data_IF_358816949844
#
_entry.id   IF_358816949844
#
_cell.length_a   1.000
_cell.length_b   1.000
_cell.length_c   1.000
_cell.angle_alpha   90.00
_cell.angle_beta   90.00
_cell.angle_gamma   90.00
#
_symmetry.space_group_name_H-M   'P 1'
#
loop_
_entity.id
_entity.type
_entity.pdbx_description
1 polymer ?
#
# COMPACT_ATOMS: atom_id res chain seq x y z
N UNK A 1 1.88 21.99 -0.90
CA UNK A 1 3.24 21.91 -1.18
C UNK A 1 3.25 20.90 -1.94
N UNK A 2 3.18 20.27 -3.28
CA UNK A 2 3.73 18.99 -3.68
C UNK A 2 4.41 18.80 -5.05
N UNK A 3 5.08 20.28 -5.15
CA UNK A 3 5.95 20.19 -6.49
C UNK A 3 7.14 19.23 -6.46
N UNK A 4 7.38 19.26 -5.39
CA UNK A 4 8.78 17.91 -5.41
C UNK A 4 8.68 16.37 -5.73
N UNK A 5 7.55 15.75 -5.70
CA UNK A 5 7.21 14.51 -5.81
C UNK A 5 6.92 13.87 -7.40
N UNK A 6 7.85 12.74 -7.05
CA UNK A 6 7.82 12.67 -9.18
C UNK A 6 6.41 12.12 -9.11
N UNK A 7 5.54 11.92 -9.80
CA UNK A 7 4.33 12.00 -10.28
C UNK A 7 4.27 10.57 -10.88
N UNK A 8 5.60 9.88 -11.30
CA UNK A 8 5.56 8.37 -11.81
C UNK A 8 5.11 7.15 -11.04
N UNK A 9 4.58 6.41 -11.40
CA UNK A 9 4.64 4.82 -10.75
C UNK A 9 5.50 3.62 -11.17
N UNK A 10 6.42 3.36 -10.32
CA UNK A 10 7.53 2.52 -10.48
C UNK A 10 6.98 1.14 -10.16
N UNK A 11 7.14 0.07 -11.23
CA UNK A 11 6.78 -1.13 -11.51
C UNK A 11 8.10 -1.92 -10.58
N UNK A 12 7.70 -3.09 -9.64
CA UNK A 12 8.77 -3.44 -9.37
C UNK A 12 8.76 -5.10 -9.47
N UNK A 13 9.83 -6.10 -9.25
CA UNK A 13 10.45 -7.38 -9.03
C UNK A 13 10.55 -7.44 -7.56
N UNK A 14 10.35 -9.11 -7.19
CA UNK A 14 10.39 -8.78 -5.68
C UNK A 14 11.89 -9.16 -5.11
N UNK A 15 13.21 -9.24 -6.34
CA UNK A 15 14.36 -9.27 -5.82
C UNK A 15 14.44 -7.70 -5.87
N UNK A 16 13.69 -6.99 -6.33
CA UNK A 16 14.23 -5.04 -5.83
C UNK A 16 13.60 -4.76 -4.97
N UNK A 17 12.48 -5.51 -4.34
CA UNK A 17 11.37 -4.81 -3.39
C UNK A 17 12.59 -5.42 -2.21
N UNK A 18 13.01 -6.77 -2.49
CA UNK A 18 13.63 -7.13 -0.88
C UNK A 18 14.68 -6.33 -0.89
N UNK A 19 15.46 -5.69 -1.95
CA UNK A 19 16.64 -5.49 -1.95
C UNK A 19 16.62 -3.73 -1.36
N UNK A 20 15.54 -2.88 -1.97
CA UNK A 20 15.31 -1.67 -1.59
C UNK A 20 14.55 -1.43 0.00
N UNK A 21 14.05 -2.77 0.40
CA UNK A 21 13.80 -2.83 2.07
C UNK A 21 14.95 -3.14 2.74
N UNK A 22 15.64 -4.18 2.12
CA UNK A 22 16.83 -4.00 3.16
C UNK A 22 17.90 -2.56 3.00
N UNK A 23 17.63 -2.34 2.08
CA UNK A 23 18.54 -0.96 2.54
C UNK A 23 18.01 0.16 2.92
N UNK A 24 17.06 0.22 2.53
CA UNK A 24 16.02 1.08 3.46
C UNK A 24 16.00 1.13 5.36
N UNK A 25 16.20 -0.34 5.53
CA UNK A 25 16.72 -0.82 7.44
C UNK A 25 18.67 -0.59 7.13
N UNK A 26 19.04 -0.39 6.36
CA UNK A 26 20.59 -0.16 6.86
C UNK A 26 20.92 1.15 7.20
N UNK A 27 20.12 1.30 6.01
CA UNK A 27 20.44 3.17 5.83
C UNK A 27 19.51 4.24 6.72
N UNK A 28 18.69 2.99 8.30
CA UNK A 28 17.82 3.82 8.90
C UNK A 28 16.79 4.49 8.28
N UNK A 29 16.33 4.12 7.25
CA UNK A 29 14.67 5.22 6.73
C UNK A 29 13.81 4.71 7.53
N UNK A 30 13.13 6.15 7.93
CA UNK A 30 12.18 5.79 8.83
C UNK A 30 11.29 4.96 8.83
N UNK A 31 10.56 4.82 7.66
CA UNK A 31 9.67 3.43 7.70
C UNK A 31 9.70 2.34 6.80
N UNK A 32 9.35 1.19 6.56
CA UNK A 32 9.44 -0.03 5.97
C UNK A 32 9.09 -0.86 6.67
N UNK A 33 8.59 -2.02 5.66
CA UNK A 33 8.74 -3.70 6.60
C UNK A 33 9.93 -4.47 6.50
N UNK A 34 10.15 -4.84 7.68
CA UNK A 34 11.12 -6.00 7.84
C UNK A 34 11.58 -6.67 6.25
N UNK A 35 12.97 -6.90 5.86
CA UNK A 35 12.67 -7.73 4.83
C UNK A 35 12.50 -9.16 4.56
N UNK A 36 12.56 -9.71 5.82
CA UNK A 36 12.08 -11.11 6.26
C UNK A 36 10.62 -11.31 5.80
N UNK A 37 9.95 -9.96 6.36
CA UNK A 37 8.12 -10.49 6.05
C UNK A 37 7.92 -9.78 4.83
N UNK A 38 8.70 -8.82 3.91
CA UNK A 38 8.80 -8.52 2.34
C UNK A 38 9.09 -9.66 1.53
N UNK A 39 9.62 -10.83 2.05
CA UNK A 39 10.14 -12.04 1.50
C UNK A 39 9.02 -13.10 1.79
N UNK A 40 8.14 -13.19 2.83
CA UNK A 40 7.17 -13.95 2.96
C UNK A 40 6.12 -13.33 2.47
N UNK A 41 5.55 -11.91 2.33
CA UNK A 41 4.26 -11.56 1.04
C UNK A 41 4.77 -11.37 0.03
N UNK A 42 5.71 -10.84 -0.70
CA UNK A 42 5.93 -10.87 -1.91
C UNK A 42 6.58 -12.59 -2.52
N UNK A 43 6.66 -13.14 -1.94
CA UNK A 43 6.72 -14.55 -2.21
C UNK A 43 5.56 -14.89 -3.29
N UNK A 44 4.18 -14.79 -3.24
CA UNK A 44 3.40 -14.81 -3.66
C UNK A 44 2.26 -13.82 -4.47
N UNK A 45 3.40 -13.08 -4.66
CA UNK A 45 3.12 -11.79 -5.50
C UNK A 45 3.33 -11.75 -7.28
N UNK A 46 2.03 -11.61 -7.73
CA UNK A 46 2.16 -11.33 -9.00
C UNK A 46 2.81 -10.35 -9.41
N UNK A 47 3.14 -9.02 -9.18
CA UNK A 47 3.23 -7.67 -9.59
C UNK A 47 3.42 -7.07 -8.02
N UNK A 48 4.49 -5.61 -7.93
CA UNK A 48 4.29 -4.96 -7.28
C UNK A 48 4.91 -3.68 -7.82
N UNK A 49 3.90 -2.76 -7.22
CA UNK A 49 4.20 -1.21 -7.64
C UNK A 49 4.48 -0.03 -6.91
N UNK A 50 5.30 0.51 -7.09
CA UNK A 50 5.16 1.75 -5.90
C UNK A 50 5.23 3.02 -5.92
N UNK A 51 4.89 4.50 -5.33
CA UNK A 51 4.89 5.32 -5.84
C UNK A 51 5.09 6.70 -4.95
N UNK A 52 5.99 7.53 -5.04
CA UNK A 52 6.37 8.45 -4.02
C UNK A 52 5.15 9.06 -3.35
N UNK A 53 5.00 9.32 -1.60
CA UNK A 53 3.69 9.80 -1.53
C UNK A 53 4.25 10.96 -0.70
N UNK A 54 5.38 11.15 -0.24
CA UNK A 54 6.34 12.05 0.90
C UNK A 54 7.60 12.14 0.57
N UNK A 55 8.04 13.27 0.52
CA UNK A 55 9.11 13.69 0.57
C UNK A 55 10.14 14.12 2.22
N UNK A 56 10.43 13.13 2.67
CA UNK A 56 11.29 12.97 3.70
C UNK A 56 12.10 13.70 3.75
N UNK A 57 12.85 14.61 5.06
CA UNK A 57 14.13 15.10 4.95
C UNK A 57 14.68 14.42 6.39
N UNK A 58 14.32 13.71 7.18
CA UNK A 58 15.11 13.56 8.39
C UNK A 58 14.39 12.02 8.63
N UNK A 59 15.69 11.05 9.03
CA UNK A 59 16.96 11.05 9.12
C UNK A 59 17.97 11.34 8.02
N UNK A 60 17.88 11.20 6.54
CA UNK A 60 18.20 12.06 5.91
C UNK A 60 17.47 11.70 4.27
N UNK A 61 17.36 12.63 3.21
CA UNK A 61 16.59 12.74 2.06
C UNK A 61 15.86 11.49 1.61
N UNK A 62 14.82 11.27 1.77
CA UNK A 62 14.39 10.09 0.90
C UNK A 62 13.10 10.21 0.69
N UNK A 63 11.93 9.17 -0.24
CA UNK A 63 11.04 8.93 -0.40
C UNK A 63 10.42 8.34 0.46
N UNK A 64 8.96 8.79 1.21
CA UNK A 64 7.98 7.73 1.79
C UNK A 64 7.36 7.26 0.59
N UNK A 65 7.29 6.13 0.09
CA UNK A 65 6.54 5.28 -0.83
C UNK A 65 5.41 4.74 -0.28
N UNK A 66 4.34 4.26 -0.71
CA UNK A 66 2.99 3.32 -0.62
C UNK A 66 3.73 2.40 -1.94
N UNK A 67 3.81 0.92 -1.46
CA UNK A 67 4.19 -0.29 -2.26
C UNK A 67 2.70 -1.13 -2.57
N UNK A 68 2.12 -1.20 -3.58
CA UNK A 68 0.78 -2.03 -3.49
C UNK A 68 1.58 -3.46 -4.26
N UNK A 69 1.66 -4.21 -3.40
CA UNK A 69 1.86 -5.57 -3.99
C UNK A 69 0.73 -6.62 -4.22
N UNK A 70 -0.10 -7.03 -5.24
CA UNK A 70 -0.97 -7.90 -6.15
C UNK A 70 -0.54 -9.32 -5.95
N UNK A 71 -1.17 -10.31 -4.82
CA UNK A 71 -0.92 -11.34 -4.95
C UNK A 71 -1.55 -12.29 -5.77
N UNK A 72 -0.67 -13.77 -5.62
CA UNK A 72 -1.48 -14.46 -6.67
C UNK A 72 -2.88 -15.15 -6.39
N UNK A 73 -3.10 -14.99 -4.53
CA UNK A 73 -4.80 -15.25 -4.22
C UNK A 73 -5.61 -14.37 -4.92
N UNK A 74 -5.19 -12.83 -5.77
CA UNK A 74 -6.15 -12.20 -6.03
C UNK A 74 -6.12 -10.77 -5.08
N UNK A 75 -5.23 -11.51 -4.04
CA UNK A 75 -5.49 -10.49 -2.68
C UNK A 75 -4.74 -8.84 -2.74
N UNK A 76 -4.98 -7.99 -2.34
CA UNK A 76 -4.21 -6.64 -2.66
C UNK A 76 -3.63 -6.09 -1.46
N UNK A 77 -1.97 -6.53 -1.12
CA UNK A 77 -1.15 -5.76 -0.15
C UNK A 77 -1.06 -4.09 0.08
N UNK A 78 -0.75 -3.51 0.93
CA UNK A 78 -0.36 -2.36 0.52
C UNK A 78 0.53 -2.05 1.99
N UNK A 79 1.78 -1.48 1.73
CA UNK A 79 2.70 -0.93 2.85
C UNK A 79 3.30 -0.25 2.56
N UNK A 80 3.96 1.20 3.32
CA UNK A 80 5.40 1.84 2.89
C UNK A 80 6.57 1.67 2.51
N UNK A 81 7.21 2.24 2.41
CA UNK A 81 8.66 1.94 2.00
C UNK A 81 9.42 3.53 1.88
N UNK A 82 10.30 3.45 2.41
CA UNK A 82 11.36 4.76 2.39
C UNK A 82 12.52 4.22 1.05
N UNK A 83 12.95 5.21 0.45
CA UNK A 83 13.51 5.07 -0.68
C UNK A 83 14.29 6.30 -0.84
N UNK A 84 15.60 5.89 -1.38
CA UNK A 84 16.34 7.34 -2.04
C UNK A 84 16.15 7.40 -3.39
N UNK A 85 16.14 8.86 -3.23
CA UNK A 85 15.54 9.50 -4.63
C UNK A 85 16.43 9.10 -6.08
N UNK A 86 17.70 8.43 -6.18
CA UNK A 86 18.47 7.91 -7.28
C UNK A 86 17.77 6.72 -6.87
N UNK A 87 17.39 6.02 -6.13
CA UNK A 87 17.07 4.29 -6.07
C UNK A 87 16.00 4.23 -6.73
N UNK A 88 14.89 5.11 -6.60
CA UNK A 88 13.52 5.33 -6.88
C UNK A 88 13.73 5.44 -8.29
N UNK A 89 14.67 6.93 -8.54
CA UNK A 89 14.88 7.07 -10.24
C UNK A 89 14.85 6.07 -10.95
N UNK A 90 16.05 5.24 -10.51
CA UNK A 90 16.25 4.00 -11.54
C UNK A 90 15.64 3.05 -11.62
N UNK A 91 14.79 2.81 -10.93
CA UNK A 91 13.14 2.02 -11.01
C UNK A 91 13.00 2.33 -12.58
N UNK A 92 12.18 1.23 -13.03
CA UNK A 92 10.87 1.05 -14.43
C UNK A 92 9.51 1.99 -13.89
N UNK A 93 9.15 2.55 -14.75
CA UNK A 93 8.32 3.52 -15.01
C UNK A 93 7.20 2.77 -15.66
N UNK A 94 5.93 2.26 -15.03
CA UNK A 94 4.84 1.93 -15.52
C UNK A 94 4.22 2.17 -16.97
N UNK A 95 4.24 1.34 -17.90
CA UNK A 95 3.37 2.04 -18.97
C UNK A 95 2.23 2.39 -19.26
N UNK A 96 1.67 3.32 -19.91
CA UNK A 96 0.16 4.06 -19.74
C UNK A 96 -0.84 2.42 -20.02
N UNK A 97 -0.73 1.45 -21.00
CA UNK A 97 -0.63 0.26 -21.46
C UNK A 97 -1.03 -0.41 -19.96
N UNK A 98 0.26 -0.54 -18.86
CA UNK A 98 -0.09 -1.44 -17.77
C UNK A 98 -0.74 -0.35 -16.55
N UNK A 99 -0.68 0.92 -16.44
CA UNK A 99 -1.43 1.64 -15.87
C UNK A 99 -3.15 1.40 -15.69
N UNK A 100 -3.48 1.67 -17.22
CA UNK A 100 -4.97 1.20 -17.34
C UNK A 100 -5.49 0.08 -17.13
N UNK A 101 -4.38 -0.76 -16.63
CA UNK A 101 -5.02 -2.41 -16.61
C UNK A 101 -4.92 -2.42 -15.08
N UNK A 102 -4.07 -1.41 -14.19
CA UNK A 102 -4.05 -1.59 -12.62
C UNK A 102 -5.24 -0.75 -12.59
N UNK A 103 -5.79 0.43 -13.10
CA UNK A 103 -6.66 1.50 -12.73
C UNK A 103 -7.97 0.32 -12.89
N UNK A 104 -8.05 -0.35 -13.78
CA UNK A 104 -9.51 -0.80 -14.25
C UNK A 104 -9.61 -2.38 -13.31
N UNK A 105 -8.49 -2.75 -12.85
CA UNK A 105 -8.15 -3.55 -11.59
C UNK A 105 -8.66 -2.88 -10.40
N UNK A 106 -8.03 -2.17 -9.76
CA UNK A 106 -8.63 -0.94 -8.59
C UNK A 106 -10.03 -1.00 -8.21
N UNK A 107 -10.71 -0.57 -9.65
CA UNK A 107 -11.56 -0.32 -9.71
C UNK A 107 -12.63 -1.31 -9.81
N UNK A 108 -12.55 -2.61 -9.86
CA UNK A 108 -13.15 -3.34 -9.81
C UNK A 108 -13.28 -4.13 -7.94
N UNK A 109 -12.27 -3.54 -7.27
CA UNK A 109 -12.64 -3.95 -6.25
C UNK A 109 -13.36 -2.36 -5.55
N UNK A 110 -13.90 -1.40 -5.80
CA UNK A 110 -14.97 -0.46 -5.25
C UNK A 110 -16.59 -1.44 -5.90
N UNK A 111 -17.24 -1.79 -4.59
CA UNK A 111 -18.27 -2.31 -4.77
C UNK A 111 -19.15 -0.91 -5.52
N UNK A 112 -20.27 -1.57 -6.76
CA UNK A 112 -20.22 -0.80 -7.66
C UNK A 112 -22.26 -1.05 -7.14
N UNK A 113 -22.20 -1.86 -6.86
CA UNK A 113 -23.45 -2.75 -6.24
C UNK A 113 -24.50 -1.41 -5.02
N UNK A 114 -25.01 -1.27 -5.40
CA UNK A 114 -25.99 -0.71 -4.21
C UNK A 114 -25.57 -1.55 -2.85
N UNK A 115 -25.61 -1.48 -1.29
CA UNK A 115 -25.60 -2.04 -0.46
C UNK A 115 -27.00 -2.75 -0.35
N UNK A 116 -27.02 -4.03 -0.01
CA UNK A 116 -28.69 -4.03 0.31
C UNK A 116 -29.39 -3.86 1.10
N UNK A 117 -30.61 -3.56 1.38
CA UNK A 117 -31.34 -2.44 2.32
C UNK A 117 -31.19 -2.44 4.12
N UNK A 118 -30.69 -4.23 3.82
CA UNK A 118 -30.01 -5.05 5.36
C UNK A 118 -28.71 -4.62 5.56
N UNK A 119 -27.67 -3.77 4.79
CA UNK A 119 -26.62 -3.71 5.76
C UNK A 119 -26.65 -2.39 5.21
N UNK A 120 -27.56 -1.27 4.48
CA UNK A 120 -27.35 -0.22 4.15
C UNK A 120 -28.37 0.83 5.62
N UNK A 121 -28.61 0.04 6.49
CA UNK A 121 -29.68 0.83 7.63
C UNK A 121 -28.27 0.55 8.80
N UNK A 122 -26.91 -0.48 9.07
CA UNK A 122 -25.97 -0.75 9.78
C UNK A 122 -25.17 0.45 9.25
N UNK A 123 -24.93 0.44 8.05
CA UNK A 123 -23.52 1.16 7.31
C UNK A 123 -23.76 2.79 7.56
N UNK A 124 -25.25 3.35 7.85
CA UNK A 124 -26.06 4.29 8.28
C UNK A 124 -25.62 4.98 9.56
N UNK A 125 -26.07 3.72 10.39
CA UNK A 125 -25.65 3.64 11.86
C UNK A 125 -24.03 3.84 12.29
N UNK A 126 -23.55 2.96 11.43
CA UNK A 126 -22.03 3.24 12.11
C UNK A 126 -20.98 4.69 11.91
N UNK A 127 -22.03 5.53 10.51
CA UNK A 127 -21.45 6.27 9.39
C UNK A 127 -22.11 7.56 10.85
N UNK A 128 -23.12 7.37 11.86
CA UNK A 128 -23.68 8.34 12.39
C UNK A 128 -22.60 8.53 14.14
N UNK A 129 -21.78 6.97 13.86
CA UNK A 129 -21.53 7.09 15.17
C UNK A 129 -22.09 6.52 16.25
N UNK A 130 -23.19 5.64 16.00
CA UNK A 130 -24.08 5.23 17.10
C UNK A 130 -23.39 3.64 16.91
N UNK A 131 -22.39 3.49 18.19
CA UNK A 131 -21.94 2.34 18.38
C UNK A 131 -23.41 1.07 18.91
N UNK A 132 -22.64 0.42 18.00
CA UNK A 132 -23.33 -1.62 18.43
C UNK A 132 -23.42 -1.45 19.73
N UNK A 133 -24.11 -1.32 20.29
CA UNK A 133 -24.17 -2.14 22.28
C UNK A 133 -23.58 -3.38 22.18
N UNK A 134 -22.03 -3.80 22.36
CA UNK A 134 -22.04 -5.17 22.46
C UNK A 134 -23.12 -6.00 23.41
N UNK A 135 -23.91 -7.05 22.73
CA UNK A 135 -24.22 -7.78 23.18
C UNK A 135 -23.90 -9.02 24.11
N UNK A 136 -23.84 -8.26 25.19
CA UNK A 136 -23.31 -9.23 26.33
C UNK A 136 -22.06 -8.33 27.12
N UNK A 137 -22.26 -7.73 28.60
CA UNK A 137 -21.38 -7.45 29.56
C UNK A 137 -20.44 -8.91 29.47
N UNK A 138 -19.09 -9.10 29.85
CA UNK A 138 -18.23 -9.26 30.42
C UNK A 138 -18.66 -9.78 31.58
N UNK A 139 -18.62 -11.72 31.94
CA UNK A 139 -19.37 -11.77 33.78
C UNK A 139 -17.94 -11.34 34.38
N UNK A 140 -18.04 -10.80 35.33
CA UNK A 140 -16.49 -10.34 36.25
C UNK A 140 -16.56 -11.83 36.83
N UNK A 141 -15.27 -11.85 36.74
CA UNK A 141 -13.96 -13.00 37.99
C UNK A 141 -13.75 -12.03 39.22
#
# INVERSE_FOLDING_TARGET
>A
MTRDLPREIKRLGKAELVALAQRARDLHLGSGRRADRITEHVENSRAAFMRAVLRESTPQPCYRTLVLAHRLDGSVEHFPLDVLPGEFAALPEVSSAELLKLTRWALSWVPISDLPAEYQAEWDRTRRGESLESPGGCPSL
#
